data_IF_553409365642
#
_entry.id   IF_553409365642
#
_cell.length_a   1.000
_cell.length_b   1.000
_cell.length_c   1.000
_cell.angle_alpha   90.00
_cell.angle_beta   90.00
_cell.angle_gamma   90.00
#
_symmetry.space_group_name_H-M   'P 1'
#
loop_
_entity.id
_entity.type
_entity.pdbx_description
1 polymer ?
#
# COMPACT_ATOMS: atom_id res chain seq x y z
N UNK A 1 -2.90 -5.50 57.01
CA UNK A 1 -2.68 -4.87 55.81
C UNK A 1 -3.17 -5.15 54.58
N UNK A 2 -3.93 -4.86 53.58
CA UNK A 2 -4.57 -5.73 52.90
C UNK A 2 -3.30 -5.90 51.26
N UNK A 3 -3.11 -6.93 50.83
CA UNK A 3 -2.43 -6.89 49.61
C UNK A 3 -3.44 -6.64 48.87
N UNK A 4 -3.77 -5.45 48.11
CA UNK A 4 -4.16 -5.63 47.07
C UNK A 4 -3.80 -5.64 45.60
N UNK A 5 -3.21 -7.04 45.20
CA UNK A 5 -3.16 -8.01 43.71
C UNK A 5 -3.57 -7.07 43.16
N UNK A 6 -3.16 -6.13 41.83
CA UNK A 6 -3.70 -5.70 41.14
C UNK A 6 -3.85 -6.94 40.02
N UNK A 7 -5.32 -6.99 40.01
CA UNK A 7 -5.59 -8.17 38.91
C UNK A 7 -5.93 -7.37 37.71
N UNK A 8 -4.58 -7.55 36.78
CA UNK A 8 -4.17 -7.19 35.44
C UNK A 8 -5.38 -7.75 34.87
N UNK A 9 -6.84 -7.43 34.51
CA UNK A 9 -7.39 -7.98 33.58
C UNK A 9 -6.90 -8.16 32.58
N UNK A 10 -6.81 -9.55 32.09
CA UNK A 10 -6.21 -10.24 31.06
C UNK A 10 -7.22 -10.37 30.20
N UNK A 11 -7.65 -10.13 29.08
CA UNK A 11 -8.56 -10.14 28.07
C UNK A 11 -8.14 -11.46 27.08
N UNK A 12 -8.56 -12.69 27.64
CA UNK A 12 -8.07 -13.83 26.53
C UNK A 12 -8.65 -13.72 25.32
N UNK A 13 -8.75 -13.19 24.93
CA UNK A 13 -9.85 -12.77 23.22
C UNK A 13 -8.59 -12.59 22.81
N UNK A 14 -8.80 -13.45 21.10
CA UNK A 14 -8.44 -12.88 19.64
C UNK A 14 -8.63 -11.53 19.79
N UNK A 15 -7.95 -10.30 19.59
CA UNK A 15 -8.94 -9.24 18.67
C UNK A 15 -8.90 -9.50 17.11
N UNK A 16 -10.24 -10.10 16.96
CA UNK A 16 -10.64 -10.01 15.48
C UNK A 16 -11.01 -8.83 14.77
N UNK A 17 -10.32 -8.18 14.00
CA UNK A 17 -11.01 -7.10 12.95
C UNK A 17 -11.34 -7.43 12.14
N UNK A 18 -12.85 -6.93 12.50
CA UNK A 18 -14.01 -7.55 11.84
C UNK A 18 -13.79 -5.36 10.27
N UNK A 19 -13.57 -6.36 9.08
CA UNK A 19 -13.64 -4.99 7.83
C UNK A 19 -14.51 -4.64 7.57
N UNK A 20 -15.60 -3.72 7.80
CA UNK A 20 -16.26 -3.15 7.58
C UNK A 20 -16.71 -2.28 6.53
N UNK A 21 -16.84 -2.96 5.03
CA UNK A 21 -17.23 -2.06 4.31
C UNK A 21 -18.28 -1.60 3.89
N UNK A 22 -17.96 -0.01 3.71
CA UNK A 22 -19.42 1.05 3.51
C UNK A 22 -19.65 1.38 1.98
N UNK A 23 -20.79 0.68 1.43
CA UNK A 23 -20.76 1.13 -0.65
C UNK A 23 -20.02 2.91 -0.19
N UNK A 24 -19.55 2.61 -1.59
CA UNK A 24 -19.01 4.34 -1.66
C UNK A 24 -20.39 5.33 -1.93
N UNK A 25 -21.65 4.69 -2.58
CA UNK A 25 -22.53 6.10 -2.50
C UNK A 25 -23.18 6.39 -0.90
N UNK A 26 -22.94 5.55 0.41
CA UNK A 26 -23.11 5.88 1.51
C UNK A 26 -22.25 6.11 1.58
N UNK A 27 -20.82 6.30 1.46
CA UNK A 27 -19.61 6.79 1.84
C UNK A 27 -19.84 8.44 1.73
N UNK A 28 -20.09 8.56 0.28
CA UNK A 28 -19.82 9.59 0.18
C UNK A 28 -21.23 10.48 0.49
N UNK A 29 -22.72 9.70 0.83
CA UNK A 29 -23.68 11.00 1.23
C UNK A 29 -22.94 10.91 2.49
N UNK A 30 -22.30 10.03 3.03
CA UNK A 30 -21.65 10.72 4.79
C UNK A 30 -21.21 11.51 4.70
N UNK A 31 -20.28 11.73 3.94
CA UNK A 31 -18.71 13.01 3.56
C UNK A 31 -19.93 14.29 3.51
N UNK A 32 -20.27 14.39 2.36
CA UNK A 32 -21.32 15.22 2.00
C UNK A 32 -22.06 15.73 2.88
N UNK A 33 -22.91 15.31 3.46
CA UNK A 33 -23.80 15.36 4.90
C UNK A 33 -22.74 15.63 5.96
N UNK A 34 -21.46 15.73 6.52
CA UNK A 34 -20.48 15.60 7.41
C UNK A 34 -20.44 17.17 7.06
N UNK A 35 -19.80 17.46 6.03
CA UNK A 35 -19.08 18.54 5.40
C UNK A 35 -20.07 19.81 5.36
N UNK A 36 -21.41 19.35 4.75
CA UNK A 36 -22.24 20.77 4.84
C UNK A 36 -22.85 20.98 6.47
N UNK A 37 -22.92 20.11 7.14
CA UNK A 37 -23.20 20.47 8.15
C UNK A 37 -21.92 21.33 9.34
N UNK A 38 -20.93 20.97 8.67
CA UNK A 38 -19.78 21.97 9.47
C UNK A 38 -19.92 23.16 8.98
N UNK A 39 -19.52 23.15 7.49
CA UNK A 39 -19.24 24.39 6.57
C UNK A 39 -20.05 25.11 5.80
N UNK A 40 -21.45 24.44 5.91
CA UNK A 40 -22.19 25.20 5.59
C UNK A 40 -22.44 24.95 3.91
N UNK A 41 -23.53 25.46 2.76
CA UNK A 41 -24.08 24.94 1.89
C UNK A 41 -22.80 25.43 0.64
N UNK A 42 -22.06 24.08 0.96
CA UNK A 42 -21.05 23.47 -0.48
C UNK A 42 -21.91 23.19 -1.64
N UNK A 43 -22.93 23.07 -1.75
CA UNK A 43 -23.03 22.36 -3.36
C UNK A 43 -23.08 21.06 -3.43
N UNK A 44 -22.87 20.19 -2.55
CA UNK A 44 -22.91 19.07 -2.37
C UNK A 44 -24.33 18.33 -2.22
N UNK A 45 -25.82 18.99 -2.38
CA UNK A 45 -27.03 18.64 -2.55
C UNK A 45 -27.04 17.77 -1.09
N UNK A 46 -26.66 17.69 0.31
CA UNK A 46 -26.99 16.79 1.10
C UNK A 46 -27.98 17.49 2.02
N UNK A 47 -28.73 16.30 2.50
CA UNK A 47 -30.08 17.03 3.22
C UNK A 47 -29.42 17.68 4.67
N UNK A 48 -28.33 17.69 5.04
CA UNK A 48 -27.90 18.05 6.61
C UNK A 48 -28.64 19.20 6.85
N UNK A 49 -28.93 19.54 7.55
CA UNK A 49 -28.58 21.12 8.63
C UNK A 49 -27.54 22.28 7.86
N UNK A 50 -27.52 23.32 6.86
CA UNK A 50 -26.51 24.06 6.62
C UNK A 50 -26.16 24.97 7.25
N UNK A 51 -25.63 25.46 8.39
CA UNK A 51 -25.17 26.28 8.97
C UNK A 51 -24.77 27.29 7.90
N UNK A 52 -24.45 28.90 8.92
CA UNK A 52 -23.69 29.68 7.86
C UNK A 52 -22.42 28.93 7.37
N UNK A 53 -21.84 29.81 5.82
CA UNK A 53 -20.11 29.32 5.48
C UNK A 53 -18.89 29.83 6.68
N UNK A 54 -18.65 28.76 7.19
CA UNK A 54 -17.59 28.70 7.88
C UNK A 54 -16.52 29.07 6.93
N UNK A 55 -15.03 30.15 7.31
CA UNK A 55 -13.71 30.38 6.79
C UNK A 55 -13.79 29.63 5.68
N UNK A 56 -13.33 27.97 6.01
CA UNK A 56 -12.67 27.30 5.23
C UNK A 56 -14.09 27.04 4.47
N UNK A 57 -15.66 26.98 4.01
CA UNK A 57 -16.41 26.80 3.69
C UNK A 57 -16.55 28.11 2.71
N UNK A 58 -16.17 28.92 3.21
CA UNK A 58 -15.95 30.17 2.15
C UNK A 58 -14.80 30.15 1.05
N UNK A 59 -13.62 29.70 1.40
CA UNK A 59 -12.17 29.40 0.63
C UNK A 59 -13.03 28.15 -0.24
N UNK A 60 -13.55 27.38 0.13
CA UNK A 60 -14.20 26.10 -0.78
C UNK A 60 -14.81 26.25 -1.91
N UNK A 61 -15.81 27.89 -1.43
CA UNK A 61 -16.78 27.88 -2.55
C UNK A 61 -16.10 29.30 -3.38
N UNK A 62 -15.12 29.54 -2.83
CA UNK A 62 -14.28 30.75 -3.56
C UNK A 62 -14.21 30.53 -4.83
N UNK A 63 -13.87 30.91 -6.06
CA UNK A 63 -13.48 30.90 -7.47
C UNK A 63 -11.70 30.81 -6.74
N UNK A 64 -11.16 30.86 -6.04
CA UNK A 64 -9.60 30.88 -5.65
C UNK A 64 -9.30 29.30 -5.50
N UNK A 65 -10.26 28.19 -5.00
CA UNK A 65 -9.77 27.45 -4.98
C UNK A 65 -9.82 26.57 -5.64
N UNK A 66 -8.58 25.74 -5.90
CA UNK A 66 -7.63 25.13 -6.74
C UNK A 66 -8.35 23.74 -7.57
N UNK A 67 -9.39 23.54 -6.54
CA UNK A 67 -10.01 22.67 -6.81
C UNK A 67 -11.34 22.48 -6.50
N UNK A 68 -12.45 22.04 -6.79
CA UNK A 68 -14.04 21.64 -6.69
C UNK A 68 -13.95 20.88 -5.23
N UNK A 69 -14.83 21.49 -4.64
CA UNK A 69 -15.54 20.47 -3.19
C UNK A 69 -15.74 19.31 -3.66
N UNK A 70 -16.43 18.54 -4.62
CA UNK A 70 -16.54 17.64 -4.83
C UNK A 70 -15.67 16.52 -5.27
N UNK A 71 -14.22 17.08 -5.49
CA UNK A 71 -12.79 16.61 -5.90
C UNK A 71 -12.19 16.03 -4.29
N UNK A 72 -12.30 17.29 -3.16
CA UNK A 72 -11.85 16.91 -2.15
C UNK A 72 -12.75 15.78 -1.68
N UNK A 73 -13.69 16.09 -1.76
CA UNK A 73 -14.88 14.40 -1.28
C UNK A 73 -14.36 13.44 -1.95
N UNK A 74 -14.33 13.40 -3.13
CA UNK A 74 -13.98 12.09 -3.56
C UNK A 74 -12.53 11.42 -3.58
N UNK A 75 -11.41 12.67 -3.07
CA UNK A 75 -9.83 12.22 -2.50
C UNK A 75 -10.83 11.65 -0.74
N UNK A 76 -11.31 11.72 -0.48
CA UNK A 76 -11.93 11.65 0.90
C UNK A 76 -12.54 10.07 1.06
N UNK A 77 -13.06 9.89 0.18
CA UNK A 77 -13.55 8.77 -0.28
C UNK A 77 -12.73 7.81 -0.64
N UNK A 78 -11.92 7.66 -1.40
CA UNK A 78 -10.62 7.37 -2.08
C UNK A 78 -10.20 6.79 -0.85
N UNK A 79 -9.56 7.96 0.20
CA UNK A 79 -8.48 7.57 0.95
C UNK A 79 -9.30 6.81 2.12
N UNK A 80 -10.75 6.55 2.08
CA UNK A 80 -11.09 6.11 3.30
C UNK A 80 -11.71 4.57 3.00
N UNK A 81 -11.57 4.00 1.53
CA UNK A 81 -11.33 2.74 0.98
C UNK A 81 -12.64 2.40 1.64
N UNK A 82 -13.79 2.83 2.29
CA UNK A 82 -15.23 1.88 2.15
C UNK A 82 -14.85 1.74 3.85
N UNK A 83 -13.99 2.09 4.79
CA UNK A 83 -13.62 2.14 6.44
C UNK A 83 -14.54 3.54 6.73
N UNK A 84 -15.61 4.25 7.39
CA UNK A 84 -16.77 4.80 8.41
C UNK A 84 -15.28 5.54 9.53
N UNK A 85 -14.46 5.05 10.15
CA UNK A 85 -13.04 5.61 11.24
C UNK A 85 -12.53 6.51 10.31
N UNK A 86 -12.07 6.07 9.44
CA UNK A 86 -11.03 6.55 9.01
C UNK A 86 -11.78 7.72 7.63
N UNK A 87 -12.67 7.73 7.71
CA UNK A 87 -13.57 8.73 6.72
C UNK A 87 -13.35 9.66 7.49
N UNK A 88 -14.34 9.66 9.09
CA UNK A 88 -14.01 10.21 10.03
C UNK A 88 -13.09 11.19 10.69
N UNK A 89 -11.64 10.33 10.51
CA UNK A 89 -10.78 10.74 10.97
C UNK A 89 -10.14 11.46 10.04
N UNK A 90 -10.54 11.47 8.48
CA UNK A 90 -10.09 12.30 7.74
C UNK A 90 -10.91 13.82 7.55
N UNK A 91 -11.92 13.79 7.91
CA UNK A 91 -13.24 14.64 7.96
C UNK A 91 -12.37 15.42 9.66
N UNK A 92 -12.60 14.83 10.05
CA UNK A 92 -12.07 15.70 12.11
C UNK A 92 -10.24 16.53 11.89
N UNK A 93 -9.47 15.74 10.29
CA UNK A 93 -8.09 16.65 10.96
C UNK A 93 -8.99 17.78 9.49
N UNK A 94 -9.17 17.73 8.31
CA UNK A 94 -10.32 18.52 8.06
C UNK A 94 -11.08 19.63 8.59
N UNK A 95 -11.95 19.50 10.13
CA UNK A 95 -12.22 20.53 10.36
C UNK A 95 -11.71 21.49 10.79
N UNK A 96 -10.08 20.61 11.19
CA UNK A 96 -9.34 21.28 11.98
C UNK A 96 -8.28 22.81 11.02
N UNK A 97 -8.67 22.66 9.57
CA UNK A 97 -8.24 23.33 8.69
C UNK A 97 -9.20 24.85 8.74
N UNK A 98 -8.14 25.99 8.29
CA UNK A 98 -9.01 27.05 8.65
C UNK A 98 -8.48 27.70 6.85
N UNK A 99 -7.55 27.31 6.40
CA UNK A 99 -6.82 27.71 4.90
C UNK A 99 -6.55 26.55 3.90
N UNK A 100 -6.71 26.89 2.83
CA UNK A 100 -6.48 26.23 1.64
C UNK A 100 -4.89 25.33 1.64
N UNK A 101 -3.59 26.06 1.87
CA UNK A 101 -2.39 25.98 2.23
C UNK A 101 -2.31 25.04 3.36
N UNK A 102 -2.83 24.72 4.79
CA UNK A 102 -3.51 23.70 5.43
C UNK A 102 -3.69 21.91 4.75
N UNK A 103 -4.85 22.62 4.08
CA UNK A 103 -5.34 21.34 3.28
C UNK A 103 -4.91 21.08 2.30
N UNK A 104 -3.49 21.53 1.27
CA UNK A 104 -2.89 21.18 0.41
C UNK A 104 -1.33 20.05 1.27
N UNK A 105 -0.94 21.13 2.56
CA UNK A 105 -0.02 20.45 2.92
C UNK A 105 0.10 19.30 3.79
N UNK A 106 -1.36 18.73 4.27
CA UNK A 106 -2.06 17.92 4.98
C UNK A 106 -2.76 16.54 4.30
N UNK A 107 -2.62 16.79 3.09
CA UNK A 107 -3.30 16.80 1.65
C UNK A 107 -3.07 14.67 2.03
N UNK A 108 -1.13 14.61 2.17
CA UNK A 108 -0.82 13.33 1.86
C UNK A 108 -0.83 12.55 3.46
N UNK A 109 -0.51 13.42 4.33
CA UNK A 109 -0.04 13.11 6.07
C UNK A 109 -1.61 12.10 6.23
N UNK A 110 -1.09 10.67 6.81
CA UNK A 110 -1.93 10.08 7.97
C UNK A 110 -2.26 10.84 9.58
N UNK A 111 -3.72 10.82 9.23
CA UNK A 111 -4.17 11.08 10.57
C UNK A 111 -3.75 10.62 12.00
N UNK A 112 -2.95 11.17 12.88
CA UNK A 112 -2.45 11.02 14.03
C UNK A 112 -3.19 9.61 15.17
N UNK A 113 -4.33 9.65 15.05
CA UNK A 113 -5.30 8.64 15.44
C UNK A 113 -5.11 7.18 14.21
N UNK A 114 -5.07 7.25 13.56
CA UNK A 114 -5.01 6.24 12.03
C UNK A 114 -3.39 5.92 12.65
N UNK A 115 -2.54 6.33 12.28
CA UNK A 115 -1.12 6.18 13.30
C UNK A 115 -0.92 5.81 14.10
N UNK A 116 -1.87 5.86 15.04
CA UNK A 116 -1.64 5.58 16.51
C UNK A 116 -2.55 4.06 16.58
N UNK A 117 -3.61 4.11 15.79
CA UNK A 117 -4.42 2.56 15.41
C UNK A 117 -3.47 1.57 15.03
N UNK A 118 -2.57 2.12 13.54
CA UNK A 118 -1.34 1.30 13.22
C UNK A 118 -0.11 0.73 14.49
N UNK A 119 -0.08 1.89 14.99
CA UNK A 119 1.69 1.50 15.78
C UNK A 119 0.91 0.56 17.03
N UNK A 120 -0.24 1.00 17.49
CA UNK A 120 -0.92 -0.28 18.05
C UNK A 120 -1.02 -1.55 17.87
N UNK A 121 -1.67 -1.58 17.02
CA UNK A 121 -2.27 -3.18 16.25
C UNK A 121 -0.02 -3.95 15.72
N UNK A 122 0.78 -3.01 15.42
CA UNK A 122 1.88 -3.86 15.36
C UNK A 122 2.73 -3.64 16.42
N UNK A 123 2.60 -2.94 17.63
CA UNK A 123 3.16 -3.50 19.21
C UNK A 123 3.09 -5.37 19.81
N UNK A 124 1.21 -5.62 18.81
CA UNK A 124 1.06 -6.98 18.80
C UNK A 124 1.91 -8.11 18.10
N UNK A 125 2.13 -7.43 16.87
CA UNK A 125 3.21 -7.95 16.08
C UNK A 125 4.61 -8.22 16.28
N UNK A 126 5.18 -7.52 17.32
CA UNK A 126 6.19 -7.27 18.59
C UNK A 126 6.42 -8.31 19.26
N UNK A 127 5.38 -8.33 19.64
CA UNK A 127 4.77 -9.56 21.17
C UNK A 127 5.31 -10.34 20.79
N UNK A 128 4.63 -11.44 19.61
CA UNK A 128 5.02 -12.54 19.01
C UNK A 128 5.95 -13.53 19.14
N UNK A 129 5.60 -14.62 19.84
CA UNK A 129 6.93 -15.93 20.49
C UNK A 129 8.02 -16.12 19.24
N UNK A 130 9.14 -16.10 19.52
CA UNK A 130 9.86 -16.84 18.33
C UNK A 130 9.85 -15.81 17.29
N UNK A 131 10.44 -16.29 16.07
CA UNK A 131 10.09 -15.37 14.43
C UNK A 131 9.12 -15.36 14.15
N UNK A 132 8.37 -15.37 14.59
CA UNK A 132 7.04 -14.83 14.08
C UNK A 132 6.73 -13.25 13.55
N UNK A 133 7.09 -12.59 14.86
CA UNK A 133 7.29 -10.88 14.43
C UNK A 133 8.38 -10.54 13.68
N UNK A 134 9.43 -11.37 13.16
CA UNK A 134 10.42 -10.89 12.52
C UNK A 134 9.62 -11.51 10.75
N UNK A 135 9.09 -12.40 10.92
CA UNK A 135 7.96 -13.28 9.54
C UNK A 135 6.81 -12.33 9.11
N UNK A 136 6.32 -11.99 9.94
CA UNK A 136 5.37 -10.47 10.02
C UNK A 136 6.29 -9.06 9.42
N UNK A 137 6.91 -8.68 9.84
CA UNK A 137 7.60 -7.33 9.77
C UNK A 137 8.46 -7.48 8.15
N UNK A 138 8.90 -8.76 7.82
CA UNK A 138 9.28 -9.15 6.64
C UNK A 138 8.41 -8.87 5.25
N UNK A 139 7.36 -9.81 5.87
CA UNK A 139 6.59 -10.23 4.88
C UNK A 139 5.82 -8.75 4.65
N UNK A 140 5.45 -7.73 5.59
CA UNK A 140 4.64 -6.52 5.53
C UNK A 140 5.69 -5.87 4.35
N UNK A 141 6.88 -5.94 4.79
CA UNK A 141 7.43 -4.70 4.04
C UNK A 141 7.09 -5.63 2.48
N UNK A 142 8.01 -6.71 2.16
CA UNK A 142 7.80 -7.53 1.06
C UNK A 142 6.38 -6.92 0.28
N UNK A 143 5.63 -7.23 0.73
CA UNK A 143 4.04 -7.14 0.06
C UNK A 143 3.71 -5.82 -0.18
N UNK A 144 4.82 -4.81 0.84
CA UNK A 144 3.98 -3.41 0.17
C UNK A 144 4.70 -2.78 -0.57
N UNK A 145 5.59 -3.79 -1.70
CA UNK A 145 6.09 -2.68 -2.80
C UNK A 145 4.83 -2.54 -3.88
N UNK A 146 4.16 -3.32 -3.97
CA UNK A 146 3.16 -3.42 -4.94
C UNK A 146 2.07 -2.66 -3.95
N UNK A 147 1.02 -1.71 -4.58
CA UNK A 147 -0.47 -1.68 -3.88
C UNK A 147 -1.24 -2.81 -4.23
N UNK A 148 -1.32 -3.74 -5.07
CA UNK A 148 -1.84 -5.15 -5.57
C UNK A 148 -1.27 -5.91 -4.38
N UNK A 149 -0.61 -6.08 -4.02
CA UNK A 149 0.50 -6.56 -2.63
C UNK A 149 1.74 -7.63 -3.89
N UNK A 150 1.83 -8.56 -3.13
CA UNK A 150 2.77 -9.30 -3.54
C UNK A 150 2.65 -10.58 -3.50
N UNK A 151 2.78 -11.75 -4.77
CA UNK A 151 2.75 -12.70 -4.97
C UNK A 151 3.38 -14.25 -3.56
N UNK A 152 2.37 -15.27 -3.47
CA UNK A 152 2.53 -15.73 -2.40
C UNK A 152 4.23 -16.48 -2.34
N UNK A 153 4.73 -17.03 -3.96
CA UNK A 153 6.02 -17.38 -4.09
C UNK A 153 6.55 -16.63 -4.16
N UNK A 154 6.75 -15.21 -4.32
CA UNK A 154 7.94 -14.78 -4.37
C UNK A 154 8.27 -13.76 -2.85
N UNK A 155 6.83 -13.98 -1.89
CA UNK A 155 7.39 -13.57 -0.16
C UNK A 155 8.09 -14.49 0.23
N UNK A 156 7.72 -16.36 -0.09
CA UNK A 156 8.35 -17.03 0.53
C UNK A 156 9.90 -17.46 0.00
N UNK A 157 9.80 -16.87 -1.38
CA UNK A 157 11.65 -16.89 -2.21
C UNK A 157 12.39 -15.79 -0.82
N UNK A 158 11.87 -14.67 -0.63
CA UNK A 158 11.97 -13.52 -0.12
C UNK A 158 12.18 -13.83 1.62
N UNK A 159 11.41 -14.66 1.40
CA UNK A 159 11.10 -15.12 3.42
C UNK A 159 12.04 -16.46 3.62
N UNK A 160 12.82 -16.82 2.96
CA UNK A 160 13.30 -18.49 2.37
C UNK A 160 14.35 -18.68 3.99
N UNK A 161 14.63 -17.84 4.72
CA UNK A 161 15.24 -18.08 6.15
C UNK A 161 14.49 -18.90 6.99
N UNK A 162 12.82 -18.17 6.98
CA UNK A 162 11.93 -18.83 7.91
C UNK A 162 11.42 -20.84 7.08
N UNK A 163 11.34 -21.31 8.15
CA UNK A 163 10.48 -22.48 7.49
C UNK A 163 8.97 -22.42 7.27
N UNK A 164 8.66 -21.45 6.20
CA UNK A 164 7.29 -21.21 5.51
C UNK A 164 7.00 -22.00 4.75
N UNK A 165 5.61 -22.86 4.82
CA UNK A 165 5.17 -24.03 4.46
C UNK A 165 4.18 -23.37 3.41
N UNK A 166 3.42 -22.36 3.36
CA UNK A 166 2.25 -21.80 2.92
C UNK A 166 2.05 -19.95 2.78
N UNK A 167 1.30 -19.31 2.20
CA UNK A 167 0.91 -18.26 2.47
C UNK A 167 -0.02 -17.79 3.62
N UNK A 168 -0.91 -19.44 4.66
CA UNK A 168 -1.49 -19.13 5.57
C UNK A 168 -0.84 -19.23 6.69
N UNK A 169 0.81 -19.01 6.86
CA UNK A 169 1.53 -18.98 7.83
C UNK A 169 2.08 -17.86 7.63
N UNK A 170 2.25 -16.85 6.71
CA UNK A 170 2.78 -15.74 6.35
C UNK A 170 1.06 -14.76 7.35
N UNK A 171 0.11 -15.55 6.83
CA UNK A 171 -1.02 -14.66 6.98
C UNK A 171 -1.62 -14.72 8.49
N UNK A 172 -0.98 -15.83 9.37
CA UNK A 172 -0.61 -16.14 10.51
C UNK A 172 -0.18 -14.95 11.50
N UNK A 173 1.20 -15.08 10.59
CA UNK A 173 2.21 -14.15 11.50
C UNK A 173 2.06 -12.07 11.20
N UNK A 174 1.11 -11.95 10.56
CA UNK A 174 0.66 -10.59 10.10
C UNK A 174 -0.81 -10.19 11.09
N UNK A 175 -1.51 -11.20 11.35
CA UNK A 175 -2.53 -10.66 12.07
C UNK A 175 -3.75 -10.23 11.31
N UNK A 176 -3.73 -10.39 10.29
CA UNK A 176 -4.66 -9.30 9.42
C UNK A 176 -4.12 -8.24 8.91
N UNK A 177 -2.91 -8.07 8.87
CA UNK A 177 -2.51 -6.50 8.13
C UNK A 177 -2.33 -7.00 6.45
N UNK A 178 -2.14 -8.35 6.26
CA UNK A 178 -2.58 -8.25 4.76
C UNK A 178 -3.57 -9.16 4.25
N UNK A 179 -4.10 -8.89 3.57
CA UNK A 179 -5.01 -9.93 2.98
C UNK A 179 -5.00 -10.72 2.11
N UNK A 180 -5.56 -12.05 1.71
CA UNK A 180 -5.33 -12.76 0.44
C UNK A 180 -6.27 -11.63 -0.40
N UNK A 181 -6.42 -11.07 -1.99
CA UNK A 181 -6.87 -10.86 -2.88
C UNK A 181 -7.00 -11.53 -3.87
N UNK A 182 -8.01 -11.55 -4.46
CA UNK A 182 -8.54 -12.38 -5.71
C UNK A 182 -7.88 -11.39 -6.84
N UNK A 183 -7.07 -12.25 -7.58
CA UNK A 183 -5.99 -12.27 -8.94
C UNK A 183 -7.07 -13.00 -10.20
N UNK A 184 -6.58 -12.55 -11.44
CA UNK A 184 -6.57 -12.94 -12.43
C UNK A 184 -5.40 -13.69 -12.80
N UNK A 185 -4.54 -14.37 -12.10
CA UNK A 185 -3.22 -15.11 -12.37
C UNK A 185 -3.74 -16.29 -11.10
N UNK A 186 -3.05 -17.23 -11.77
CA UNK A 186 -3.14 -18.58 -10.71
C UNK A 186 -2.57 -18.77 -9.64
N UNK A 187 -1.67 -17.26 -9.36
CA UNK A 187 -1.24 -17.29 -7.76
C UNK A 187 -1.82 -16.33 -6.77
N UNK A 188 -1.71 -17.37 -5.51
CA UNK A 188 -2.50 -16.03 -4.55
C UNK A 188 -1.58 -14.92 -4.29
N UNK A 189 -2.34 -13.64 -4.31
CA UNK A 189 -1.41 -12.57 -3.67
C UNK A 189 -1.80 -12.28 -2.39
N UNK A 190 -0.67 -11.77 -1.42
CA UNK A 190 -1.17 -10.96 -0.04
C UNK A 190 -0.81 -9.49 -0.59
N UNK A 191 -1.96 -8.74 -0.24
CA UNK A 191 -1.81 -7.30 -0.08
C UNK A 191 -2.00 -6.66 1.33
N UNK A 192 -1.66 -4.95 1.31
CA UNK A 192 -2.08 -4.62 2.64
C UNK A 192 -3.74 -5.06 2.62
N UNK A 193 -4.33 -4.82 3.76
CA UNK A 193 -5.42 -4.65 3.93
C UNK A 193 -6.47 -3.53 3.92
N UNK A 194 -5.52 -2.73 3.60
CA UNK A 194 -6.28 -1.23 3.47
C UNK A 194 -4.96 -0.39 2.84
N UNK A 195 -5.72 0.82 1.56
CA UNK A 195 -5.03 1.78 1.04
C UNK A 195 -4.34 2.34 1.89
N UNK A 196 -4.52 3.00 3.32
CA UNK A 196 -3.81 3.72 4.03
C UNK A 196 -3.25 3.09 4.78
N UNK A 197 -2.99 1.34 5.12
CA UNK A 197 -2.06 0.98 5.63
C UNK A 197 -0.51 0.88 4.98
N UNK A 198 -0.75 0.05 3.60
CA UNK A 198 -0.03 0.58 2.42
C UNK A 198 0.72 1.64 2.37
N UNK A 199 0.24 3.26 2.33
CA UNK A 199 1.04 4.35 2.79
C UNK A 199 1.61 4.25 3.77
N UNK A 200 1.19 3.94 4.98
CA UNK A 200 1.73 3.77 6.40
C UNK A 200 2.98 2.92 6.15
N UNK A 201 3.14 2.19 5.35
CA UNK A 201 4.46 1.25 5.01
C UNK A 201 5.21 2.09 3.89
N UNK A 202 4.90 2.46 3.08
CA UNK A 202 5.76 2.83 2.04
C UNK A 202 6.37 4.60 2.39
N UNK A 203 5.27 4.96 3.24
CA UNK A 203 5.78 6.48 3.99
C UNK A 203 6.78 6.47 4.83
N UNK A 204 7.22 5.40 5.49
CA UNK A 204 8.07 4.68 6.34
C UNK A 204 7.76 5.17 7.89
N UNK A 205 6.21 5.55 8.34
CA UNK A 205 5.96 5.47 9.50
C UNK A 205 6.70 4.61 10.55
N UNK A 206 6.52 3.26 10.35
CA UNK A 206 7.21 2.32 11.07
C UNK A 206 8.66 2.11 10.69
N UNK A 207 9.75 2.07 11.83
CA UNK A 207 11.13 2.19 11.51
C UNK A 207 11.14 0.54 11.47
N UNK A 208 10.52 -0.20 12.21
CA UNK A 208 10.71 -2.01 12.33
C UNK A 208 10.50 -2.73 11.21
N UNK A 209 9.27 -2.25 10.35
CA UNK A 209 9.19 -2.48 9.23
C UNK A 209 9.95 -2.51 8.16
N UNK A 210 10.88 -0.55 7.95
CA UNK A 210 11.53 -0.41 7.25
C UNK A 210 12.67 -0.77 7.32
N UNK A 211 13.25 -0.94 8.55
CA UNK A 211 14.22 -1.86 8.43
C UNK A 211 14.34 -3.08 8.06
N UNK A 212 13.11 -3.68 8.35
CA UNK A 212 13.03 -5.61 7.69
C UNK A 212 12.69 -5.58 6.36
N UNK A 213 12.14 -4.69 5.71
CA UNK A 213 12.34 -4.21 4.16
C UNK A 213 14.02 -4.03 3.65
N UNK A 214 14.31 -3.64 3.86
CA UNK A 214 16.23 -3.35 3.53
C UNK A 214 16.75 -5.07 3.79
N UNK A 215 16.52 -5.49 5.02
CA UNK A 215 16.91 -7.23 4.78
C UNK A 215 16.72 -8.17 4.16
N UNK A 216 15.30 -7.96 3.32
CA UNK A 216 14.89 -8.74 2.03
C UNK A 216 15.25 -8.26 0.93
N UNK A 217 15.74 -7.02 0.83
CA UNK A 217 16.52 -7.28 -0.54
C UNK A 217 17.60 -7.88 -1.22
N UNK A 218 17.61 -8.81 -1.92
CA UNK A 218 18.61 -9.98 -2.49
C UNK A 218 19.50 -8.53 -3.05
N UNK A 219 20.32 -8.09 -3.37
CA UNK A 219 21.16 -7.53 -3.74
C UNK A 219 21.20 -7.96 -5.30
N UNK A 220 20.44 -7.14 -6.07
CA UNK A 220 20.58 -7.06 -7.40
C UNK A 220 22.55 -7.34 -7.76
N UNK A 221 22.24 -8.48 -8.58
CA UNK A 221 24.17 -8.75 -9.21
C UNK A 221 24.27 -6.94 -9.79
N UNK A 222 25.23 -6.78 -8.72
CA UNK A 222 25.78 -5.26 -8.86
C UNK A 222 26.77 -5.54 -10.32
N UNK A 223 26.15 -4.97 -11.80
CA UNK A 223 26.90 -4.81 -12.78
C UNK A 223 27.65 -3.58 -12.55
N UNK A 224 28.99 -4.00 -12.47
CA UNK A 224 29.72 -2.71 -12.21
C UNK A 224 29.34 -2.18 -13.50
N UNK A 225 29.38 -0.94 -13.91
CA UNK A 225 29.85 -0.27 -15.05
C UNK A 225 31.13 -0.40 -15.36
N UNK A 226 31.35 -1.46 -16.58
CA UNK A 226 32.71 -1.94 -17.16
C UNK A 226 32.64 -0.16 -17.63
N UNK A 227 34.38 0.07 -17.10
CA UNK A 227 35.23 1.26 -17.48
C UNK A 227 35.61 1.42 -18.97
N UNK A 228 34.69 2.19 -19.67
CA UNK A 228 35.19 2.09 -20.93
C UNK A 228 36.12 2.87 -20.83
N UNK A 229 37.36 1.53 -21.10
CA UNK A 229 38.55 1.94 -21.77
C UNK A 229 38.81 2.94 -23.14
N UNK A 230 39.53 3.80 -23.10
CA UNK A 230 39.97 5.27 -23.13
C UNK A 230 39.83 4.93 -24.87
N UNK A 231 39.13 5.42 -25.79
CA UNK A 231 39.14 5.54 -27.12
C UNK A 231 40.03 5.22 -27.81
N UNK A 232 40.46 4.03 -28.51
CA UNK A 232 41.61 3.75 -29.33
C UNK A 232 41.29 5.12 -30.48
N UNK A 233 42.29 5.41 -30.99
CA UNK A 233 42.40 6.50 -32.19
C UNK A 233 41.76 5.35 -33.44
N UNK A 234 40.79 6.25 -33.87
CA UNK A 234 40.39 5.14 -35.23
C UNK A 234 41.69 5.50 -36.34
N UNK A 235 41.61 4.44 -36.79
CA UNK A 235 42.24 4.52 -38.31
C UNK A 235 41.62 4.11 -39.24
N UNK A 236 41.01 4.48 -40.40
CA UNK A 236 40.09 4.59 -41.38
C UNK A 236 40.45 3.91 -42.58
N UNK A 237 40.00 2.57 -42.45
CA UNK A 237 40.02 1.30 -43.91
C UNK A 237 38.72 0.79 -44.14
N UNK A 238 38.26 0.57 -44.95
CA UNK A 238 37.56 -0.30 -45.69
C UNK A 238 36.19 -1.12 -45.74
N UNK A 239 35.42 -0.65 -45.42
CA UNK A 239 34.30 -1.76 -45.42
C UNK A 239 34.47 -2.74 -46.46
N UNK A 240 34.00 -3.88 -46.29
CA UNK A 240 33.82 -4.93 -47.05
C UNK A 240 32.68 -5.69 -46.52
N UNK A 241 32.18 -5.57 -47.43
CA UNK A 241 30.23 -6.38 -47.08
C UNK A 241 31.05 -8.10 -47.12
N UNK A 242 30.54 -8.43 -46.79
CA UNK A 242 30.60 -10.10 -46.46
C UNK A 242 29.30 -10.60 -45.31
N UNK A 243 28.06 -10.76 -46.71
CA UNK A 243 27.10 -11.81 -45.81
C UNK A 243 27.36 -13.38 -45.62
N UNK A 244 27.11 -13.71 -44.57
CA UNK A 244 27.17 -14.96 -44.27
C UNK A 244 26.68 -15.56 -43.51
N UNK A 245 25.78 -16.60 -43.74
CA UNK A 245 24.80 -17.41 -43.42
C UNK A 245 24.70 -17.94 -41.96
N UNK A 246 23.26 -18.08 -41.52
CA UNK A 246 23.37 -19.37 -40.19
C UNK A 246 22.87 -20.60 -40.65
N UNK A 247 23.90 -21.39 -39.88
CA UNK A 247 24.04 -23.04 -39.75
C UNK A 247 23.92 -23.34 -38.33
N UNK A 248 22.85 -23.89 -38.40
CA UNK A 248 22.67 -25.35 -37.86
C UNK A 248 21.18 -26.01 -38.55
N UNK A 249 21.32 -27.28 -38.63
CA UNK A 249 19.99 -27.76 -40.00
C UNK A 249 19.41 -29.02 -38.69
N UNK A 250 17.88 -29.01 -39.24
CA UNK A 250 16.77 -29.25 -38.78
C UNK A 250 17.65 -31.24 -39.73
N UNK A 251 17.44 -31.97 -38.74
CA UNK A 251 17.52 -33.43 -39.53
C UNK A 251 16.14 -33.60 -39.71
N UNK A 252 16.02 -34.71 -41.09
CA UNK A 252 15.30 -35.26 -42.04
C UNK A 252 15.36 -36.66 -42.06
N UNK A 253 15.14 -37.58 -41.77
CA UNK A 253 15.86 -38.74 -41.75
C UNK A 253 15.15 -39.18 -43.62
N UNK A 254 15.85 -40.17 -44.10
CA UNK A 254 16.36 -41.02 -45.48
C UNK A 254 14.57 -41.52 -45.11
N UNK A 255 14.54 -41.55 -46.94
CA UNK A 255 13.81 -42.77 -47.29
C UNK A 255 11.69 -42.25 -47.52
N UNK A 256 11.50 -40.78 -48.45
CA UNK A 256 10.45 -40.43 -49.14
C UNK A 256 10.93 -39.65 -50.35
N UNK A 257 10.66 -40.81 -51.37
CA UNK A 257 10.61 -40.76 -52.77
C UNK A 257 9.91 -39.68 -53.09
N UNK A 258 9.97 -38.94 -53.63
CA UNK A 258 9.43 -38.28 -54.76
C UNK A 258 9.02 -38.88 -56.23
N UNK A 259 7.65 -38.68 -56.18
CA UNK A 259 6.99 -38.77 -57.71
C UNK A 259 6.29 -37.65 -58.03
N UNK A 260 6.40 -37.17 -59.30
CA UNK A 260 5.54 -36.17 -60.05
C UNK A 260 4.52 -35.39 -59.26
#
# INVERSE_FOLDING_TARGET
MSKHEESKLLEPYDHVSINMIIPDMAMTNYIAWDLEREHGDLGLDSPARKPPLSPLGQVLTSKIASKSVQKYMEEIVDAAGGNVSLAKARLDLLHTMETLDDLEARRDQLPTNIVAMFESGLKRIETQPGNQHEIALKALGAAATDIRGAEVPVLREKLQKFDIRSGEDILEAVRGFLLSTPTDTESLRLAAFHLSFFRYITERYHQGIHHASQQIEIPKPSFYPQEIGTPSPVTPYTLSRSITQPIQPFIIRKDTRDWA
#
